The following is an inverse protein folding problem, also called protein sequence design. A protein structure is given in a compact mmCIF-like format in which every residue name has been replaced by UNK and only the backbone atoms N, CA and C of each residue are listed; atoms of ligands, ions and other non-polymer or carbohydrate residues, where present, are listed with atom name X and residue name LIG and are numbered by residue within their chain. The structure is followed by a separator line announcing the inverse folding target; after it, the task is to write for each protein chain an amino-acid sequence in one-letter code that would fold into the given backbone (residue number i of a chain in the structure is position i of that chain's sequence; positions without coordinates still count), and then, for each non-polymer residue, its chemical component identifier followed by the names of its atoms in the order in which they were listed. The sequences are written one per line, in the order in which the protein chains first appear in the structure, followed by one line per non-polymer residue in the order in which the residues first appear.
data_IF_184489506814
#
_entry.id   IF_184489506814
#
_cell.length_a   1.000
_cell.length_b   1.000
_cell.length_c   1.000
_cell.angle_alpha   90.00
_cell.angle_beta   90.00
_cell.angle_gamma   90.00
#
_symmetry.space_group_name_H-M   'P 1'
#
loop_
_entity.id
_entity.type
_entity.pdbx_description
1 polymer ?
#
# COMPACT_ATOMS: atom_id res chain seq x y z
N UNK A 1 44.07 -44.34 -5.14
CA UNK A 1 44.75 -43.71 -6.62
C UNK A 1 45.40 -42.33 -6.27
N UNK A 2 46.39 -41.83 -6.04
CA UNK A 2 46.55 -40.10 -6.36
C UNK A 2 46.55 -39.73 -7.39
N UNK A 3 45.84 -38.69 -7.83
CA UNK A 3 45.58 -37.70 -8.82
C UNK A 3 46.66 -37.13 -8.87
N UNK A 4 47.77 -37.01 -10.25
CA UNK A 4 48.61 -36.64 -10.11
C UNK A 4 48.52 -34.95 -10.20
N UNK A 5 49.20 -34.03 -8.92
CA UNK A 5 48.76 -32.92 -9.19
C UNK A 5 49.54 -31.92 -10.42
N UNK A 6 49.48 -31.12 -11.86
CA UNK A 6 49.96 -30.94 -12.59
C UNK A 6 50.81 -29.39 -12.16
N UNK A 7 51.89 -29.37 -12.59
CA UNK A 7 53.22 -28.22 -12.14
C UNK A 7 52.41 -26.92 -12.44
N UNK A 8 51.58 -26.75 -13.22
CA UNK A 8 50.38 -25.43 -13.60
C UNK A 8 49.49 -25.34 -12.46
N UNK A 9 48.77 -26.16 -12.12
CA UNK A 9 48.17 -26.28 -10.74
C UNK A 9 48.40 -25.94 -9.54
N UNK A 10 49.87 -25.86 -9.28
CA UNK A 10 50.92 -25.49 -8.30
C UNK A 10 51.33 -24.07 -8.51
N UNK A 11 51.19 -23.36 -9.69
CA UNK A 11 52.17 -22.15 -10.68
C UNK A 11 50.65 -21.05 -9.96
N UNK A 12 49.11 -21.78 -10.45
CA UNK A 12 48.34 -20.74 -10.43
C UNK A 12 46.76 -21.81 -9.93
N UNK A 13 47.28 -21.72 -8.71
CA UNK A 13 46.09 -22.20 -7.76
C UNK A 13 44.70 -21.96 -8.12
N UNK A 14 43.91 -22.07 -8.31
CA UNK A 14 42.74 -21.73 -8.85
C UNK A 14 42.07 -21.62 -7.23
N UNK A 15 41.39 -20.23 -7.58
CA UNK A 15 40.77 -19.58 -6.20
C UNK A 15 40.12 -20.88 -5.08
N UNK A 16 40.15 -20.91 -3.88
CA UNK A 16 39.86 -21.87 -3.40
C UNK A 16 38.16 -22.43 -3.84
N UNK A 17 37.66 -21.18 -3.40
CA UNK A 17 36.31 -21.03 -4.01
C UNK A 17 35.41 -21.67 -5.23
N UNK A 18 36.49 -21.54 -6.25
CA UNK A 18 36.19 -22.45 -7.27
C UNK A 18 36.52 -24.11 -7.09
N UNK A 19 36.57 -24.75 -6.34
CA UNK A 19 36.86 -26.33 -5.53
C UNK A 19 36.05 -26.89 -4.57
N UNK A 20 35.31 -25.78 -3.95
CA UNK A 20 34.26 -25.76 -2.92
C UNK A 20 32.34 -26.12 -3.80
N UNK A 21 31.82 -27.22 -3.16
CA UNK A 21 30.83 -27.73 -3.51
C UNK A 21 29.99 -25.76 -3.76
N UNK A 22 28.80 -25.28 -4.45
CA UNK A 22 28.20 -24.47 -4.57
C UNK A 22 27.47 -24.35 -3.44
N UNK A 23 27.16 -23.58 -1.81
CA UNK A 23 26.60 -23.65 -1.16
C UNK A 23 25.25 -22.87 -1.31
N UNK A 24 23.70 -23.69 -1.41
CA UNK A 24 22.91 -22.84 -1.45
C UNK A 24 22.27 -22.40 -0.28
N UNK A 25 21.60 -21.55 -0.16
CA UNK A 25 20.52 -21.02 0.49
C UNK A 25 19.21 -21.78 0.70
N UNK A 26 19.23 -22.38 1.74
CA UNK A 26 18.36 -23.08 2.05
C UNK A 26 18.05 -23.77 3.82
N UNK A 27 16.44 -24.26 4.21
CA UNK A 27 16.41 -24.60 5.02
C UNK A 27 16.93 -26.24 5.61
N UNK A 28 17.15 -26.79 4.94
CA UNK A 28 17.61 -28.33 4.90
C UNK A 28 18.99 -28.81 5.83
N UNK A 29 19.89 -27.64 5.32
CA UNK A 29 20.81 -27.64 5.72
C UNK A 29 21.98 -26.91 6.73
N UNK A 30 22.64 -27.12 7.19
CA UNK A 30 23.62 -26.17 8.09
C UNK A 30 23.91 -24.56 7.39
N UNK A 31 24.77 -25.16 6.40
CA UNK A 31 25.17 -24.43 5.85
C UNK A 31 24.45 -23.38 4.90
N UNK A 32 23.51 -24.00 4.08
CA UNK A 32 22.36 -23.02 3.39
C UNK A 32 21.42 -22.44 4.63
N UNK A 33 21.06 -22.64 5.43
CA UNK A 33 20.25 -22.18 6.80
C UNK A 33 21.46 -21.16 6.83
N UNK A 34 22.88 -20.77 7.35
CA UNK A 34 23.12 -19.57 7.77
C UNK A 34 23.90 -18.99 6.57
N UNK A 35 23.74 -19.33 4.92
CA UNK A 35 23.55 -18.43 4.33
C UNK A 35 22.20 -17.98 3.66
N UNK A 36 21.33 -18.25 4.13
CA UNK A 36 19.83 -17.84 4.08
C UNK A 36 19.95 -16.76 5.13
N UNK A 37 20.15 -16.57 6.20
CA UNK A 37 20.25 -16.24 7.21
C UNK A 37 20.50 -14.44 6.93
N UNK A 38 22.13 -14.92 6.12
CA UNK A 38 23.20 -13.33 6.14
C UNK A 38 21.81 -12.99 5.15
N UNK A 39 21.58 -13.68 3.57
CA UNK A 39 20.91 -12.86 3.07
C UNK A 39 19.64 -12.47 2.94
N UNK A 40 18.67 -13.18 4.05
CA UNK A 40 17.93 -12.52 4.63
C UNK A 40 17.79 -11.13 5.36
N UNK A 41 19.22 -11.20 5.85
CA UNK A 41 19.54 -9.98 7.01
C UNK A 41 19.76 -8.54 6.17
N UNK A 42 20.49 -8.74 5.30
CA UNK A 42 20.67 -7.81 4.07
C UNK A 42 19.46 -7.44 3.02
N UNK A 43 18.65 -8.59 3.24
CA UNK A 43 16.99 -7.98 2.70
C UNK A 43 16.61 -7.29 3.66
N UNK A 44 15.93 -7.47 4.85
CA UNK A 44 15.71 -7.36 6.26
C UNK A 44 15.84 -5.54 6.57
N UNK A 45 17.26 -5.22 6.07
CA UNK A 45 18.16 -3.93 6.19
C UNK A 45 17.84 -2.75 4.99
N UNK A 46 16.86 -3.54 4.13
CA UNK A 46 17.31 -3.06 2.77
C UNK A 46 15.36 -1.45 3.06
N UNK A 47 15.62 -0.44 2.62
CA UNK A 47 14.71 0.36 2.37
C UNK A 47 13.51 -0.13 0.88
N UNK A 48 14.08 -1.04 0.11
CA UNK A 48 13.46 -0.98 -0.93
C UNK A 48 12.80 -2.12 -0.94
N UNK A 49 12.43 -3.16 0.74
CA UNK A 49 11.65 -4.09 0.66
C UNK A 49 10.55 -3.39 1.43
N UNK A 50 9.31 -4.19 1.30
CA UNK A 50 8.18 -3.53 1.96
C UNK A 50 8.35 -3.96 3.69
N UNK A 51 7.47 -2.25 4.30
CA UNK A 51 7.89 -2.55 5.74
C UNK A 51 8.07 -3.54 6.53
N UNK A 52 6.35 -4.89 5.87
CA UNK A 52 6.68 -6.13 6.77
C UNK A 52 7.41 -7.15 6.67
N UNK A 53 8.41 -6.70 5.96
CA UNK A 53 10.00 -7.46 5.87
C UNK A 53 11.03 -6.66 6.64
N UNK A 54 11.02 -5.19 6.56
CA UNK A 54 11.73 -4.54 7.25
C UNK A 54 12.26 -4.76 8.31
N UNK A 55 13.75 -5.23 8.55
CA UNK A 55 13.85 -5.56 10.42
C UNK A 55 13.21 -6.72 10.73
N UNK A 56 13.02 -7.84 10.27
CA UNK A 56 12.27 -9.06 10.00
C UNK A 56 12.46 -10.21 9.44
N UNK A 57 13.71 -10.87 9.22
CA UNK A 57 14.63 -11.56 9.12
C UNK A 57 13.93 -12.95 8.79
N UNK A 58 13.06 -13.32 9.84
CA UNK A 58 12.34 -14.59 9.70
C UNK A 58 11.30 -14.56 8.36
N UNK A 59 10.21 -13.25 8.26
CA UNK A 59 9.94 -12.93 6.84
C UNK A 59 10.66 -13.00 6.02
N UNK A 60 11.63 -12.50 5.57
CA UNK A 60 12.53 -12.20 4.45
C UNK A 60 13.02 -13.77 4.49
N UNK A 61 13.58 -14.73 5.45
CA UNK A 61 13.72 -15.76 4.70
C UNK A 61 12.32 -17.02 4.42
N UNK A 62 11.37 -16.73 4.66
CA UNK A 62 10.00 -17.13 4.06
C UNK A 62 9.99 -16.98 2.44
N UNK A 63 9.77 -15.77 2.43
CA UNK A 63 10.02 -15.11 1.39
C UNK A 63 11.40 -15.94 0.09
N UNK A 64 12.30 -15.40 1.02
CA UNK A 64 13.47 -16.11 0.17
C UNK A 64 13.13 -17.83 -0.12
N UNK A 65 12.40 -18.67 0.37
CA UNK A 65 12.02 -19.31 0.03
C UNK A 65 10.71 -20.05 -0.98
N UNK A 66 10.26 -18.61 -0.70
CA UNK A 66 9.06 -18.75 -1.84
C UNK A 66 9.39 -18.50 -3.24
N UNK A 67 10.51 -17.50 -3.37
CA UNK A 67 10.81 -17.29 -4.46
C UNK A 67 11.40 -18.53 -4.87
N UNK A 68 12.35 -18.97 -4.25
CA UNK A 68 13.20 -20.15 -4.81
C UNK A 68 12.35 -21.48 -5.35
N UNK A 69 11.19 -21.52 -4.60
CA UNK A 69 9.99 -22.47 -5.29
C UNK A 69 8.97 -22.36 -6.53
N UNK A 70 9.13 -21.12 -6.16
CA UNK A 70 8.26 -20.20 -7.58
C UNK A 70 9.16 -20.39 -8.65
N UNK A 71 10.61 -20.09 -8.33
CA UNK A 71 11.48 -20.06 -9.35
C UNK A 71 11.23 -18.04 -10.29
N UNK A 72 10.67 -17.35 -9.01
CA UNK A 72 10.44 -16.18 -9.01
C UNK A 72 11.91 -15.19 -8.36
N UNK A 73 11.75 -14.05 -8.82
CA UNK A 73 12.62 -12.95 -8.56
C UNK A 73 11.99 -13.04 -7.00
N UNK A 74 13.08 -12.42 -5.70
CA UNK A 74 12.52 -11.97 -4.46
C UNK A 74 11.94 -10.98 -3.82
N UNK A 75 12.46 -9.64 -4.78
CA UNK A 75 11.83 -8.95 -4.27
C UNK A 75 10.29 -8.56 -4.78
N UNK A 76 10.23 -9.37 -6.41
CA UNK A 76 8.54 -9.15 -6.95
C UNK A 76 7.90 -10.31 -5.76
N UNK A 77 8.35 -11.40 -5.97
CA UNK A 77 7.83 -11.90 -4.44
C UNK A 77 7.52 -11.03 -2.93
N UNK A 78 8.47 -10.74 -2.49
CA UNK A 78 8.11 -9.87 -1.35
C UNK A 78 6.78 -8.58 -1.30
N UNK A 79 6.97 -7.88 -2.78
CA UNK A 79 6.22 -6.95 -3.41
C UNK A 79 4.75 -7.46 -3.48
N UNK A 80 4.29 -8.48 -3.94
CA UNK A 80 3.24 -9.41 -4.32
C UNK A 80 2.81 -10.00 -3.07
N UNK A 81 3.66 -10.55 -2.09
CA UNK A 81 3.18 -11.15 -1.23
C UNK A 81 2.48 -10.55 -0.18
N UNK A 82 1.03 -10.49 0.15
CA UNK A 82 0.21 -9.29 1.10
C UNK A 82 0.15 -9.93 2.32
N UNK A 83 -0.09 -9.39 3.52
CA UNK A 83 -0.26 -10.29 4.57
C UNK A 83 -2.10 -9.32 5.29
N UNK A 84 -3.08 -10.23 4.84
CA UNK A 84 -4.28 -9.60 5.52
C UNK A 84 -4.83 -10.85 6.78
N UNK A 85 -5.37 -9.79 7.79
CA UNK A 85 -5.36 -10.08 8.71
C UNK A 85 -4.44 -11.80 9.49
N UNK A 86 -3.35 -11.71 9.15
CA UNK A 86 -2.40 -12.68 9.53
C UNK A 86 -2.25 -13.64 8.36
N UNK A 87 -3.08 -13.42 7.48
CA UNK A 87 -2.80 -14.92 6.43
C UNK A 87 -1.89 -14.27 5.62
N UNK A 88 -1.04 -14.71 4.49
CA UNK A 88 -0.46 -14.17 3.38
C UNK A 88 -1.54 -14.95 1.94
N UNK A 89 -1.57 -13.79 1.30
CA UNK A 89 -2.20 -14.31 0.05
C UNK A 89 -1.51 -13.40 -0.99
N UNK A 90 -1.25 -13.76 -2.40
CA UNK A 90 -1.17 -13.28 -3.62
C UNK A 90 -1.75 -12.11 -4.12
N UNK A 91 -1.21 -10.77 -4.48
CA UNK A 91 -1.93 -10.13 -5.63
C UNK A 91 -2.71 -10.23 -6.91
N UNK A 92 -3.88 -10.50 -6.80
CA UNK A 92 -4.11 -10.81 -8.27
C UNK A 92 -3.31 -10.46 -9.59
N UNK A 93 -2.61 -9.63 -9.31
CA UNK A 93 -1.58 -8.94 -10.34
C UNK A 93 -0.68 -10.43 -10.90
N UNK A 94 0.34 -9.94 -9.56
CA UNK A 94 0.93 -11.28 -9.47
C UNK A 94 0.56 -12.98 -10.05
N UNK A 95 -0.94 -13.40 -9.74
CA UNK A 95 -1.26 -14.31 -10.15
C UNK A 95 -1.34 -14.56 -11.86
N UNK A 96 -1.88 -12.88 -12.46
CA UNK A 96 -2.15 -12.67 -13.48
C UNK A 96 -0.62 -12.85 -14.36
N UNK A 97 0.14 -12.72 -14.01
CA UNK A 97 1.74 -12.04 -14.69
C UNK A 97 2.14 -13.47 -14.44
N UNK A 98 2.19 -13.89 -13.65
CA UNK A 98 2.34 -15.78 -13.25
C UNK A 98 2.08 -16.56 -14.51
N UNK A 99 0.93 -16.86 -14.47
CA UNK A 99 0.31 -17.24 -15.29
C UNK A 99 0.49 -16.85 -17.32
N UNK A 100 1.04 -15.63 -17.37
CA UNK A 100 1.32 -15.61 -18.39
C UNK A 100 2.50 -15.51 -19.09
N UNK A 101 3.59 -15.60 -17.86
CA UNK A 101 4.77 -15.98 -18.02
C UNK A 101 5.43 -17.59 -18.04
N UNK A 102 4.67 -18.49 -17.22
CA UNK A 102 5.16 -19.75 -16.76
C UNK A 102 5.12 -20.56 -17.97
N UNK A 103 4.88 -20.38 -19.29
CA UNK A 103 5.09 -20.90 -20.28
C UNK A 103 3.94 -21.62 -20.47
N UNK A 104 3.42 -22.14 -19.63
CA UNK A 104 2.20 -23.25 -19.72
C UNK A 104 1.26 -23.29 -20.75
N UNK A 105 0.68 -21.59 -20.38
CA UNK A 105 -0.83 -21.10 -21.21
C UNK A 105 -0.27 -20.08 -21.97
N UNK A 106 -0.81 -19.62 -23.13
CA UNK A 106 -1.13 -18.75 -23.69
C UNK A 106 -1.39 -17.15 -22.51
N UNK A 107 -1.60 -16.10 -23.04
CA UNK A 107 -1.44 -15.38 -22.14
C UNK A 107 -3.16 -15.20 -21.73
N UNK A 108 -3.34 -14.88 -20.88
CA UNK A 108 -4.83 -14.86 -20.06
C UNK A 108 -5.99 -14.09 -20.94
N UNK A 109 -7.04 -14.02 -21.23
CA UNK A 109 -7.80 -13.46 -21.94
C UNK A 109 -9.36 -13.12 -21.21
N UNK A 110 -10.01 -12.67 -21.41
CA UNK A 110 -11.19 -12.04 -20.78
C UNK A 110 -12.70 -11.95 -21.21
N UNK A 111 -13.65 -12.26 -20.94
CA UNK A 111 -14.71 -12.58 -21.89
C UNK A 111 -15.88 -12.09 -20.97
N UNK A 112 -16.46 -11.66 -21.67
CA UNK A 112 -17.81 -10.84 -20.90
C UNK A 112 -19.47 -11.24 -21.42
N UNK A 113 -20.08 -11.20 -20.35
CA UNK A 113 -21.42 -11.62 -20.92
C UNK A 113 -22.59 -10.95 -19.99
N UNK A 114 -23.80 -10.72 -21.05
CA UNK A 114 -24.99 -9.82 -19.79
C UNK A 114 -25.36 -8.80 -20.31
N UNK A 115 -26.42 -8.05 -19.84
CA UNK A 115 -26.60 -6.51 -19.85
C UNK A 115 -25.67 -5.78 -18.92
N UNK A 116 -25.26 -4.44 -19.24
CA UNK A 116 -24.56 -3.58 -18.36
C UNK A 116 -25.62 -3.01 -17.38
N UNK A 117 -25.38 -3.45 -15.90
CA UNK A 117 -26.33 -2.95 -14.73
C UNK A 117 -27.68 -4.45 -14.62
N UNK A 118 -27.24 -6.03 -15.19
CA UNK A 118 -28.12 -6.41 -14.88
C UNK A 118 -27.00 -7.73 -14.02
N UNK A 119 -27.91 -8.74 -13.35
CA UNK A 119 -27.38 -9.71 -12.31
C UNK A 119 -26.49 -10.87 -13.11
N UNK A 120 -27.39 -10.76 -15.15
CA UNK A 120 -26.39 -11.59 -15.94
C UNK A 120 -25.02 -10.86 -15.86
N UNK A 121 -24.78 -9.90 -15.85
CA UNK A 121 -23.44 -9.30 -16.13
C UNK A 121 -22.66 -9.99 -15.51
N UNK A 122 -21.25 -10.15 -16.51
CA UNK A 122 -20.36 -10.85 -15.75
C UNK A 122 -19.03 -11.18 -16.94
N UNK A 123 -18.20 -11.66 -16.13
CA UNK A 123 -16.76 -11.70 -16.31
C UNK A 123 -15.98 -13.05 -16.39
N UNK A 124 -15.51 -13.67 -16.95
CA UNK A 124 -15.06 -15.32 -17.27
C UNK A 124 -13.37 -14.63 -17.72
N UNK A 125 -11.97 -15.30 -17.14
CA UNK A 125 -10.94 -15.86 -17.72
C UNK A 125 -11.07 -16.76 -17.71
N UNK A 126 -10.55 -16.61 -19.43
CA UNK A 126 -9.58 -18.29 -20.29
C UNK A 126 -8.58 -17.93 -20.84
N UNK A 127 -8.00 -18.89 -21.16
CA UNK A 127 -6.89 -19.22 -22.19
C UNK A 127 -6.61 -20.04 -23.00
N UNK A 128 -5.83 -20.69 -23.76
CA UNK A 128 -5.33 -21.80 -24.60
C UNK A 128 -4.10 -22.05 -24.16
N UNK A 129 -3.97 -23.29 -23.76
CA UNK A 129 -2.84 -24.54 -23.46
C UNK A 129 -2.15 -25.10 -24.18
N UNK A 130 -0.71 -24.53 -24.02
CA UNK A 130 -0.04 -24.58 -25.36
C UNK A 130 -0.02 -25.96 -26.02
N UNK A 131 0.47 -27.01 -24.99
CA UNK A 131 0.08 -28.39 -25.30
C UNK A 131 -0.57 -28.91 -26.03
N UNK A 132 -1.72 -28.78 -24.96
CA UNK A 132 -2.98 -29.62 -26.19
C UNK A 132 -3.95 -28.68 -27.11
N UNK A 133 -3.45 -27.48 -26.88
CA UNK A 133 -4.46 -26.34 -28.25
C UNK A 133 -5.97 -26.07 -26.82
N UNK A 134 -6.32 -26.95 -25.82
CA UNK A 134 -7.13 -26.45 -25.69
C UNK A 134 -7.44 -25.13 -24.63
N UNK A 135 -9.11 -25.00 -24.98
CA UNK A 135 -9.38 -23.42 -24.25
C UNK A 135 -9.89 -23.71 -23.34
N UNK A 136 -9.32 -23.58 -21.87
CA UNK A 136 -9.43 -23.77 -20.87
C UNK A 136 -10.25 -22.36 -19.92
N UNK A 137 -11.96 -22.72 -19.67
CA UNK A 137 -12.95 -21.61 -19.59
C UNK A 137 -12.77 -21.17 -17.87
N UNK A 138 -12.69 -20.57 -17.56
CA UNK A 138 -13.11 -20.40 -16.13
C UNK A 138 -14.30 -20.12 -15.60
N UNK A 139 -14.85 -20.16 -14.41
CA UNK A 139 -15.92 -19.56 -13.79
C UNK A 139 -16.50 -18.50 -14.31
N UNK A 140 -18.11 -18.50 -14.78
CA UNK A 140 -18.43 -16.99 -14.95
C UNK A 140 -18.46 -16.31 -13.09
N UNK A 141 -17.72 -15.29 -13.52
CA UNK A 141 -18.03 -14.59 -12.35
C UNK A 141 -18.79 -13.02 -12.29
N UNK A 142 -20.40 -13.52 -12.12
CA UNK A 142 -21.74 -12.35 -12.41
C UNK A 142 -21.68 -11.51 -11.16
N UNK A 143 -22.52 -10.24 -11.51
CA UNK A 143 -23.33 -10.04 -10.41
C UNK A 143 -24.20 -10.49 -9.26
N UNK A 144 -24.54 -11.55 -9.56
CA UNK A 144 -25.65 -12.44 -8.77
C UNK A 144 -24.62 -13.09 -8.14
N UNK A 145 -23.30 -13.70 -8.15
CA UNK A 145 -22.35 -14.16 -7.13
C UNK A 145 -21.79 -13.15 -6.33
N UNK A 146 -21.44 -11.89 -6.94
CA UNK A 146 -21.12 -10.81 -6.16
C UNK A 146 -21.90 -10.10 -5.01
N UNK A 147 -23.39 -10.18 -5.37
CA UNK A 147 -24.18 -10.26 -4.76
C UNK A 147 -24.44 -11.21 -3.70
N UNK A 148 -24.45 -12.15 -3.74
CA UNK A 148 -24.63 -13.72 -2.65
C UNK A 148 -23.00 -13.74 -2.02
N UNK A 149 -21.92 -13.50 -2.45
CA UNK A 149 -20.88 -13.49 -1.68
C UNK A 149 -20.56 -12.40 -1.30
N UNK A 150 -21.43 -11.29 -1.21
CA UNK A 150 -21.74 -10.08 -0.70
C UNK A 150 -20.49 -8.91 -0.79
N UNK A 151 -19.62 -8.82 -1.85
CA UNK A 151 -18.20 -8.07 -2.46
C UNK A 151 -18.56 -6.65 -2.40
N UNK A 152 -20.07 -6.81 -2.83
CA UNK A 152 -20.71 -5.30 -2.62
C UNK A 152 -21.46 -4.63 -1.64
N UNK A 153 -21.33 -5.02 -0.29
CA UNK A 153 -21.48 -4.70 0.38
C UNK A 153 -20.26 -3.73 1.44
N UNK A 154 -19.79 -3.70 1.36
CA UNK A 154 -18.33 -3.46 2.36
C UNK A 154 -18.13 -1.56 1.63
N UNK A 155 -18.20 -0.77 3.13
CA UNK A 155 -18.33 0.38 2.75
C UNK A 155 -17.09 0.89 2.43
N UNK A 156 -16.73 1.40 1.60
CA UNK A 156 -15.25 2.19 1.29
C UNK A 156 -14.68 1.00 0.35
N UNK A 157 -15.40 -0.06 -0.26
CA UNK A 157 -15.22 -1.21 -1.27
C UNK A 157 -14.62 -0.35 -2.38
N UNK A 158 -13.59 -0.33 -3.14
CA UNK A 158 -12.72 0.46 -4.21
C UNK A 158 -13.75 -0.38 -5.16
N UNK A 159 -14.40 -1.69 -5.30
CA UNK A 159 -15.06 -2.56 -6.41
C UNK A 159 -16.15 -2.09 -6.72
N UNK A 160 -16.63 -1.11 -5.91
CA UNK A 160 -18.23 0.10 -6.09
C UNK A 160 -17.87 0.69 -7.33
N UNK A 161 -16.41 1.64 -7.01
CA UNK A 161 -16.08 2.33 -8.41
C UNK A 161 -14.94 2.01 -9.31
N UNK A 162 -14.43 0.41 -9.07
CA UNK A 162 -14.01 -0.36 -10.24
C UNK A 162 -14.55 -1.53 -10.45
N UNK A 163 -15.87 -2.12 -10.79
CA UNK A 163 -16.20 -3.08 -11.03
C UNK A 163 -15.66 -4.02 -11.43
N UNK A 164 -15.39 -3.53 -13.11
CA UNK A 164 -14.01 -4.12 -13.72
C UNK A 164 -12.85 -4.65 -13.38
N UNK A 165 -11.99 -4.13 -12.40
CA UNK A 165 -10.70 -4.36 -11.96
C UNK A 165 -11.36 -5.89 -10.95
N UNK A 166 -13.12 -5.89 -10.13
CA UNK A 166 -13.24 -6.75 -9.32
C UNK A 166 -12.93 -7.87 -10.33
N UNK A 167 -13.88 -7.74 -11.51
CA UNK A 167 -14.12 -8.87 -12.11
C UNK A 167 -12.91 -9.78 -12.64
N UNK A 168 -12.15 -9.14 -13.39
CA UNK A 168 -10.88 -9.23 -13.62
C UNK A 168 -10.29 -10.37 -12.96
N UNK A 169 -9.70 -9.51 -11.46
CA UNK A 169 -8.63 -9.84 -10.84
C UNK A 169 -9.62 -11.34 -10.34
N UNK A 170 -11.02 -11.25 -9.69
CA UNK A 170 -11.55 -12.52 -9.93
C UNK A 170 -11.46 -13.71 -10.37
N UNK A 171 -12.06 -13.20 -11.82
CA UNK A 171 -11.87 -14.19 -12.33
C UNK A 171 -10.48 -14.93 -12.84
N UNK A 172 -9.28 -13.57 -12.71
CA UNK A 172 -8.62 -14.57 -13.44
C UNK A 172 -7.69 -15.20 -11.94
N UNK A 173 -8.09 -15.22 -10.52
CA UNK A 173 -7.40 -15.70 -9.37
C UNK A 173 -8.46 -16.97 -9.44
N UNK A 174 -9.63 -17.17 -9.81
CA UNK A 174 -10.12 -18.42 -9.76
C UNK A 174 -9.94 -19.40 -11.03
N UNK A 175 -9.78 -18.96 -12.31
CA UNK A 175 -9.24 -19.51 -13.41
C UNK A 175 -7.86 -20.12 -12.91
N UNK A 176 -6.71 -19.52 -12.22
CA UNK A 176 -5.53 -19.77 -11.10
C UNK A 176 -5.83 -21.05 -10.72
N UNK A 177 -6.54 -20.68 -9.54
CA UNK A 177 -6.77 -21.99 -8.82
C UNK A 177 -7.46 -23.03 -9.68
N UNK A 178 -7.65 -22.99 -10.17
CA UNK A 178 -8.39 -24.40 -10.95
C UNK A 178 -7.99 -25.08 -11.99
N UNK A 179 -6.64 -24.46 -12.78
CA UNK A 179 -5.75 -24.66 -13.66
C UNK A 179 -4.54 -24.77 -13.61
N UNK A 180 -3.98 -24.09 -12.53
CA UNK A 180 -2.37 -23.48 -12.42
C UNK A 180 -2.07 -23.49 -10.77
N UNK A 181 -3.38 -24.58 -9.78
CA UNK A 181 -2.71 -23.98 -8.48
C UNK A 181 -1.09 -23.87 -7.86
N UNK A 182 -0.64 -24.64 -8.47
CA UNK A 182 0.91 -24.48 -8.69
C UNK A 182 1.66 -23.06 -8.61
N UNK A 183 1.08 -22.16 -9.01
CA UNK A 183 1.00 -21.16 -9.05
C UNK A 183 0.76 -20.45 -7.99
N UNK A 184 0.15 -20.62 -7.19
CA UNK A 184 -0.42 -20.23 -6.14
C UNK A 184 0.65 -20.36 -4.88
N UNK A 185 0.34 -21.86 -5.20
CA UNK A 185 1.29 -22.49 -4.01
C UNK A 185 0.07 -23.15 -2.63
N UNK A 186 -1.04 -23.01 -3.04
CA UNK A 186 -2.04 -23.45 -2.04
C UNK A 186 -2.47 -22.03 -1.60
N UNK A 187 -1.89 -20.65 -1.57
CA UNK A 187 -2.41 -19.21 -1.12
C UNK A 187 -3.81 -18.88 -1.90
N UNK A 188 -4.68 -18.27 -1.45
CA UNK A 188 -5.85 -17.31 -2.12
C UNK A 188 -5.05 -15.96 -2.59
N UNK A 189 -6.28 -15.56 -3.14
CA UNK A 189 -5.85 -13.84 -3.39
C UNK A 189 -5.74 -13.14 -2.25
N UNK A 190 -5.41 -12.24 -2.31
CA UNK A 190 -5.25 -10.58 -1.20
C UNK A 190 -7.28 -10.29 -1.19
N UNK A 191 -7.78 -10.31 -2.33
CA UNK A 191 -8.92 -9.78 -2.52
C UNK A 191 -10.07 -10.59 -2.32
N UNK A 192 -9.75 -12.10 -1.87
CA UNK A 192 -10.44 -13.24 -1.14
C UNK A 192 -9.79 -13.18 0.43
N UNK A 193 -9.06 -13.04 0.67
CA UNK A 193 -8.27 -12.68 2.07
C UNK A 193 -9.43 -11.60 2.76
N UNK A 194 -8.99 -10.45 1.94
CA UNK A 194 -9.52 -8.78 2.23
C UNK A 194 -11.49 -9.47 2.56
N UNK A 195 -12.01 -9.86 1.53
CA UNK A 195 -13.65 -10.52 1.65
C UNK A 195 -13.87 -11.31 2.77
N UNK A 196 -12.77 -12.22 3.24
CA UNK A 196 -13.15 -13.22 4.62
C UNK A 196 -13.26 -12.50 5.58
N UNK A 197 -14.33 -12.36 6.16
CA UNK A 197 -14.69 -11.83 7.56
C UNK A 197 -13.55 -12.74 9.16
N UNK A 198 -12.89 -12.53 9.50
CA UNK A 198 -12.41 -13.79 10.88
C UNK A 198 -13.60 -13.33 11.64
N UNK A 199 -14.19 -14.78 12.06
CA UNK A 199 -14.85 -14.86 12.88
C UNK A 199 -13.61 -15.46 14.33
N UNK A 200 -13.55 -14.32 15.06
CA UNK A 200 -12.79 -15.30 15.97
C UNK A 200 -13.06 -15.85 16.74
N UNK A 201 -12.01 -17.01 17.63
CA UNK A 201 -12.66 -18.28 18.12
C UNK A 201 -13.84 -17.89 19.50
N UNK A 202 -13.28 -16.38 19.61
CA UNK A 202 -14.49 -15.72 21.19
C UNK A 202 -15.88 -15.58 20.42
N UNK A 203 -16.03 -15.57 19.03
CA UNK A 203 -17.36 -15.14 18.06
C UNK A 203 -17.27 -13.87 17.96
N UNK A 204 -15.97 -13.32 18.25
CA UNK A 204 -16.07 -11.46 17.93
C UNK A 204 -15.38 -11.13 16.96
N UNK A 205 -16.24 -10.39 15.81
CA UNK A 205 -16.23 -10.21 14.12
C UNK A 205 -15.28 -8.98 14.19
N UNK A 206 -14.20 -9.39 14.13
CA UNK A 206 -13.16 -8.18 13.56
C UNK A 206 -12.86 -7.61 12.46
N UNK A 207 -14.10 -6.80 12.27
CA UNK A 207 -14.24 -6.00 10.79
C UNK A 207 -13.69 -4.53 11.10
N UNK A 208 -12.41 -4.48 10.60
CA UNK A 208 -11.46 -3.39 10.64
C UNK A 208 -11.79 -2.59 9.42
N UNK A 209 -12.49 -2.45 9.59
CA UNK A 209 -12.82 -0.90 8.38
C UNK A 209 -12.08 -0.14 8.96
N UNK A 210 -11.00 0.79 8.00
CA UNK A 210 -9.75 1.75 8.08
C UNK A 210 -10.31 2.55 9.25
N UNK A 211 -9.50 2.83 10.05
CA UNK A 211 -8.98 3.34 11.73
C UNK A 211 -9.81 5.33 11.60
N UNK A 212 -10.22 5.72 10.04
CA UNK A 212 -10.84 6.78 9.27
C UNK A 212 -12.31 6.74 9.89
N UNK A 213 -13.01 5.53 9.85
CA UNK A 213 -14.19 5.27 9.85
C UNK A 213 -14.75 5.86 11.10
N UNK A 214 -14.14 5.18 12.56
CA UNK A 214 -14.20 4.87 13.72
C UNK A 214 -14.06 6.39 14.49
N UNK A 215 -13.88 7.39 13.25
CA UNK A 215 -13.75 8.88 14.32
C UNK A 215 -14.98 9.65 13.40
N UNK A 216 -15.43 9.50 12.35
CA UNK A 216 -16.12 10.03 11.62
C UNK A 216 -18.34 9.42 12.21
N UNK A 217 -17.92 8.18 12.98
CA UNK A 217 -19.00 7.59 13.22
C UNK A 217 -19.41 7.56 14.60
N UNK A 218 -19.42 9.41 14.75
CA UNK A 218 -19.97 9.09 16.73
C UNK A 218 -20.89 10.60 16.24
N UNK A 219 -22.38 10.99 15.80
CA UNK A 219 -23.35 11.41 16.06
C UNK A 219 -24.70 10.89 14.86
N UNK A 220 -25.15 10.24 15.16
CA UNK A 220 -26.71 10.70 14.97
C UNK A 220 -27.48 10.74 15.33
N UNK A 221 -28.27 11.92 16.58
CA UNK A 221 -29.88 11.21 17.25
C UNK A 221 -30.61 10.95 16.40
N UNK A 222 -31.39 9.26 17.77
CA UNK A 222 -32.83 8.55 16.51
C UNK A 222 -33.61 10.22 16.33
N UNK A 223 -33.95 10.12 15.06
CA UNK A 223 -35.35 10.75 14.72
C UNK A 223 -36.53 10.39 14.26
N UNK A 224 -37.56 10.65 15.20
CA UNK A 224 -39.34 9.54 14.90
C UNK A 224 -39.35 9.92 13.97
N UNK A 225 -40.13 8.83 13.34
CA UNK A 225 -41.01 8.33 12.36
C UNK A 225 -42.20 9.31 11.71
N UNK A 226 -42.38 10.01 10.96
CA UNK A 226 -43.79 10.55 10.24
C UNK A 226 -44.21 9.69 9.26
N UNK A 227 -45.26 9.19 9.30
CA UNK A 227 -46.09 8.45 8.34
C UNK A 227 -46.94 9.59 7.35
N UNK A 228 -46.71 9.33 6.14
CA UNK A 228 -47.81 10.35 5.48
C UNK A 228 -47.19 10.58 3.90
N UNK A 229 -47.74 9.45 2.87
CA UNK A 229 -48.47 10.04 1.67
C UNK A 229 -47.92 10.35 0.45
N UNK A 230 -47.43 10.07 -0.19
CA UNK A 230 -47.74 10.84 -1.96
C UNK A 230 -49.10 10.94 -2.60
N UNK A 231 -48.98 12.29 -3.48
CA UNK A 231 -48.89 11.56 -4.96
C UNK A 231 -48.46 12.77 -5.73
N UNK A 232 -47.36 12.03 -6.97
CA UNK A 232 -47.51 12.61 -8.65
C UNK A 232 -48.07 14.06 -8.87
N UNK A 233 -47.12 14.55 -9.76
CA UNK A 233 -47.12 14.63 -11.42
C UNK A 233 -46.30 15.66 -12.23
N UNK A 234 -45.68 15.32 -13.16
CA UNK A 234 -44.88 15.61 -14.14
C UNK A 234 -44.17 16.80 -14.94
N UNK A 235 -43.37 16.96 -15.66
CA UNK A 235 -42.78 18.06 -16.48
C UNK A 235 -43.29 18.67 -17.49
N UNK A 236 -42.73 19.28 -18.33
CA UNK A 236 -41.60 18.93 -19.43
C UNK A 236 -40.89 20.20 -19.67
N UNK A 237 -39.32 19.64 -20.52
CA UNK A 237 -38.60 19.68 -21.58
C UNK A 237 -38.59 21.41 -22.24
N UNK A 238 -37.24 21.40 -23.05
CA UNK A 238 -36.45 22.02 -23.67
C UNK A 238 -36.27 23.21 -23.54
N UNK A 239 -35.30 23.81 -24.05
CA UNK A 239 -33.88 23.73 -25.32
C UNK A 239 -32.91 24.82 -25.24
N UNK A 240 -31.61 24.35 -25.43
CA UNK A 240 -31.19 24.78 -26.39
C UNK A 240 -29.42 24.47 -26.60
N UNK A 241 -28.67 24.57 -27.71
CA UNK A 241 -27.47 24.01 -28.21
C UNK A 241 -27.01 25.33 -27.93
N UNK A 242 -25.10 25.36 -28.46
CA UNK A 242 -24.38 24.85 -29.72
C UNK A 242 -22.86 25.64 -29.04
N UNK A 243 -22.37 24.09 -29.51
CA UNK A 243 -21.03 24.34 -30.23
C UNK A 243 -19.47 25.47 -29.56
N UNK A 244 -18.77 24.71 -29.97
CA UNK A 244 -17.72 25.42 -29.78
C UNK A 244 -16.12 24.63 -29.12
N UNK A 245 -15.32 23.96 -30.61
CA UNK A 245 -13.87 23.28 -30.33
C UNK A 245 -12.91 24.42 -30.70
N UNK A 246 -11.46 23.74 -30.37
CA UNK A 246 -10.63 23.51 -29.76
C UNK A 246 -9.30 24.74 -29.77
N UNK A 247 -8.79 24.68 -28.51
CA UNK A 247 -7.51 25.09 -28.65
C UNK A 247 -6.00 24.26 -28.13
N UNK A 248 -5.18 23.81 -28.75
CA UNK A 248 -3.93 23.14 -28.56
C UNK A 248 -2.57 23.69 -27.87
N UNK A 249 -2.18 22.65 -26.97
CA UNK A 249 -0.95 22.15 -26.43
C UNK A 249 0.13 23.45 -26.44
N UNK A 250 0.48 23.65 -24.96
CA UNK A 250 2.28 23.95 -24.80
C UNK A 250 2.61 23.07 -23.98
N UNK A 251 3.66 22.37 -24.03
CA UNK A 251 4.72 21.40 -23.34
C UNK A 251 5.77 22.55 -22.63
N UNK A 252 6.24 22.31 -21.39
CA UNK A 252 7.54 22.98 -21.28
C UNK A 252 8.02 22.27 -20.18
N UNK A 253 9.41 21.99 -20.50
CA UNK A 253 10.08 21.27 -19.75
C UNK A 253 10.84 21.81 -18.21
N UNK A 254 11.98 20.92 -18.04
CA UNK A 254 12.39 20.80 -16.23
C UNK A 254 13.79 21.74 -16.21
N UNK A 255 13.24 22.20 -14.63
CA UNK A 255 14.94 23.04 -13.87
C UNK A 255 15.46 22.41 -13.68
N UNK A 256 16.91 22.03 -13.62
CA UNK A 256 18.03 21.06 -13.30
C UNK A 256 18.30 22.63 -12.09
N UNK A 257 19.09 22.21 -11.33
CA UNK A 257 19.91 23.22 -10.31
C UNK A 257 20.91 22.13 -9.36
N UNK A 258 21.96 22.17 -10.30
CA UNK A 258 23.19 21.88 -8.92
C UNK A 258 23.45 23.25 -8.21
N UNK A 259 24.10 22.68 -6.81
CA UNK A 259 25.25 23.22 -6.18
C UNK A 259 25.61 22.68 -4.88
N UNK A 260 26.82 22.33 -4.74
CA UNK A 260 27.56 22.14 -3.42
C UNK A 260 28.67 22.99 -2.96
N UNK A 261 28.73 23.01 -1.59
CA UNK A 261 30.19 23.15 -1.85
C UNK A 261 30.80 22.03 -0.81
N UNK A 262 32.57 21.48 -1.24
CA UNK A 262 33.50 21.47 -0.91
C UNK A 262 34.07 21.19 0.69
N UNK A 263 33.84 20.11 1.97
CA UNK A 263 35.29 19.20 1.94
C UNK A 263 36.03 20.37 2.78
N UNK A 264 36.47 19.51 3.82
CA UNK A 264 38.07 19.79 4.30
C UNK A 264 38.01 18.23 5.73
N UNK A 265 38.69 17.38 5.09
CA UNK A 265 40.05 16.91 5.81
C UNK A 265 39.51 15.87 7.03
N UNK A 266 39.45 14.93 7.02
CA UNK A 266 40.37 13.47 7.61
C UNK A 266 40.90 13.44 8.65
N UNK A 267 40.39 12.34 9.97
CA UNK A 267 41.12 11.02 10.27
C UNK A 267 39.79 10.15 11.23
N UNK A 268 40.49 9.11 11.14
CA UNK A 268 40.07 7.91 11.92
C UNK A 268 39.04 6.81 11.74
N UNK A 269 39.31 5.75 11.91
CA UNK A 269 38.27 4.67 11.83
C UNK A 269 37.08 4.59 13.52
N UNK A 270 36.02 4.19 13.07
CA UNK A 270 35.10 4.42 14.04
C UNK A 270 33.37 3.83 13.25
N UNK A 271 32.86 2.40 13.53
CA UNK A 271 31.64 2.45 13.03
C UNK A 271 30.87 3.40 13.20
N UNK A 272 30.04 3.40 12.04
CA UNK A 272 28.57 4.37 12.29
C UNK A 272 27.75 4.51 13.28
N UNK A 273 27.92 5.04 14.35
CA UNK A 273 27.16 5.19 15.34
C UNK A 273 26.09 6.38 15.25
N UNK A 274 25.26 5.77 15.51
CA UNK A 274 23.74 6.94 15.68
C UNK A 274 23.53 8.02 16.29
N UNK A 275 24.16 8.76 15.40
CA UNK A 275 23.91 10.36 16.46
C UNK A 275 22.20 10.66 16.97
N UNK A 276 22.35 10.17 17.64
CA UNK A 276 20.88 10.00 19.10
C UNK A 276 20.87 11.26 19.00
N UNK A 277 21.87 12.55 19.67
CA UNK A 277 21.87 13.42 20.06
C UNK A 277 21.40 14.74 18.83
N UNK A 278 21.70 14.30 17.26
CA UNK A 278 21.24 14.90 16.38
C UNK A 278 19.78 14.84 16.18
N UNK A 279 19.55 14.06 16.42
CA UNK A 279 17.92 13.38 16.21
C UNK A 279 17.65 14.13 16.82
N UNK A 280 17.53 14.29 18.41
CA UNK A 280 17.11 14.49 19.77
C UNK A 280 16.60 16.10 19.01
N UNK A 281 17.84 16.91 19.14
CA UNK A 281 17.84 18.54 18.69
C UNK A 281 17.23 18.42 18.02
N UNK A 282 17.38 17.74 16.49
CA UNK A 282 16.53 18.12 15.45
C UNK A 282 15.05 17.87 15.57
N UNK A 283 14.46 17.42 16.22
CA UNK A 283 12.79 16.63 16.48
C UNK A 283 12.68 17.95 17.61
N UNK A 284 13.37 18.76 18.34
CA UNK A 284 13.10 19.43 19.43
C UNK A 284 13.02 21.11 18.54
N UNK A 285 13.70 21.14 17.68
CA UNK A 285 13.78 22.42 17.17
C UNK A 285 12.16 22.29 15.59
N UNK A 286 11.83 20.99 15.54
CA UNK A 286 10.82 20.93 14.26
C UNK A 286 9.63 21.36 15.45
N UNK A 287 9.16 20.89 16.95
CA UNK A 287 8.67 20.97 18.32
C UNK A 287 8.40 22.33 18.21
N UNK A 288 9.51 23.49 17.89
CA UNK A 288 9.98 24.71 18.58
C UNK A 288 9.28 25.57 17.36
N UNK A 289 9.23 24.93 16.09
CA UNK A 289 9.23 26.03 14.99
C UNK A 289 8.02 25.70 14.47
N UNK A 290 7.15 24.51 14.97
CA UNK A 290 5.71 24.33 14.31
C UNK A 290 4.72 25.39 14.68
N UNK A 291 3.89 25.91 13.86
CA UNK A 291 3.21 27.16 13.47
C UNK A 291 1.51 26.18 13.72
N UNK A 292 1.45 25.37 12.96
CA UNK A 292 0.06 24.68 12.69
C UNK A 292 0.04 23.67 14.06
N UNK A 293 -0.88 22.82 13.75
CA UNK A 293 -1.34 22.38 14.57
C UNK A 293 -1.20 20.69 13.74
N UNK A 294 -0.96 20.88 12.67
CA UNK A 294 -0.40 19.91 11.91
C UNK A 294 0.96 19.75 11.56
N UNK A 295 1.71 21.04 11.63
CA UNK A 295 3.54 20.49 11.74
C UNK A 295 3.66 19.88 12.87
N UNK A 296 2.77 20.21 14.36
CA UNK A 296 3.08 19.64 15.09
C UNK A 296 2.94 18.32 15.46
N UNK A 297 2.19 17.60 14.75
CA UNK A 297 1.80 16.61 14.69
C UNK A 297 2.88 15.38 13.90
N UNK A 298 3.16 15.94 12.73
CA UNK A 298 4.36 16.02 12.23
C UNK A 298 5.65 15.39 12.70
N UNK A 299 5.91 16.33 14.08
CA UNK A 299 7.22 16.47 14.57
C UNK A 299 6.82 15.43 15.32
N UNK A 300 5.92 15.32 16.10
CA UNK A 300 5.24 13.98 17.47
C UNK A 300 5.48 12.83 16.68
N UNK A 301 5.05 12.57 15.71
CA UNK A 301 5.37 11.27 15.02
C UNK A 301 7.43 10.80 15.01
N UNK A 302 8.15 11.55 15.27
CA UNK A 302 9.43 11.63 14.79
C UNK A 302 9.90 11.10 15.98
N UNK A 303 8.89 11.43 17.31
CA UNK A 303 9.93 11.34 18.35
C UNK A 303 9.48 9.22 18.83
N UNK A 304 8.95 8.81 17.98
CA UNK A 304 8.85 7.39 17.99
C UNK A 304 10.05 6.86 17.84
N UNK A 305 10.79 7.16 16.98
CA UNK A 305 12.57 6.85 16.24
C UNK A 305 13.46 7.28 17.79
N UNK A 306 13.11 7.52 18.64
CA UNK A 306 14.35 8.14 19.64
C UNK A 306 14.07 7.06 20.30
N UNK A 307 15.58 6.23 20.35
CA UNK A 307 16.01 5.11 21.31
C UNK A 307 15.75 5.28 22.99
N UNK A 308 16.30 7.03 23.27
CA UNK A 308 16.43 7.43 24.48
C UNK A 308 14.81 7.40 25.60
N UNK A 309 14.69 6.79 25.99
CA UNK A 309 13.06 6.83 26.90
C UNK A 309 12.97 8.36 27.76
N UNK A 310 14.30 9.18 28.13
CA UNK A 310 14.41 10.18 28.90
C UNK A 310 13.79 11.30 27.83
N UNK A 311 14.84 10.97 26.95
CA UNK A 311 14.83 12.76 25.51
C UNK A 311 12.89 12.22 25.03
N UNK A 312 12.53 10.81 24.80
CA UNK A 312 11.17 11.10 24.52
C UNK A 312 10.27 11.76 25.86
N UNK A 313 10.43 11.21 27.07
CA UNK A 313 9.83 12.07 27.47
C UNK A 313 9.79 13.61 27.51
N UNK A 314 11.20 14.00 27.41
CA UNK A 314 11.55 15.63 27.15
C UNK A 314 10.56 16.55 26.33
N UNK A 315 10.91 15.60 25.21
CA UNK A 315 10.66 15.71 23.82
C UNK A 315 8.99 15.92 23.69
N UNK A 316 7.98 14.82 24.15
CA UNK A 316 7.02 14.89 24.41
C UNK A 316 6.42 16.26 25.16
N UNK A 317 6.81 16.53 26.70
CA UNK A 317 6.11 17.29 27.41
C UNK A 317 6.83 19.20 26.36
N UNK A 318 7.81 19.23 25.71
CA UNK A 318 8.10 20.41 24.85
C UNK A 318 6.62 20.54 24.00
N UNK A 319 6.77 18.95 23.34
CA UNK A 319 5.03 19.21 22.57
C UNK A 319 3.91 19.58 22.66
N UNK A 320 3.78 19.20 23.68
CA UNK A 320 2.86 19.07 24.81
C UNK A 320 2.43 21.03 25.38
N UNK A 321 3.49 21.62 25.66
CA UNK A 321 3.67 23.12 25.74
C UNK A 321 3.77 24.13 24.20
N UNK A 322 3.99 23.25 23.16
CA UNK A 322 3.98 23.79 22.22
C UNK A 322 2.27 24.03 21.34
N UNK A 323 1.79 22.89 21.55
CA UNK A 323 0.27 22.45 20.94
C UNK A 323 -0.76 23.71 22.22
N UNK A 324 -0.03 23.41 23.36
CA UNK A 324 -1.19 24.72 24.29
C UNK A 324 -0.77 26.42 23.68
N UNK A 325 0.43 26.72 23.13
CA UNK A 325 0.53 27.92 22.79
C UNK A 325 -0.17 27.87 21.54
N UNK A 326 0.16 27.34 20.34
CA UNK A 326 -0.81 27.33 19.24
C UNK A 326 -2.06 27.26 19.34
N UNK A 327 -3.16 26.98 20.57
CA UNK A 327 -4.25 27.09 20.61
C UNK A 327 -4.72 28.27 21.51
N UNK A 328 -3.45 28.65 22.30
CA UNK A 328 -3.95 30.13 23.16
C UNK A 328 -3.76 31.30 22.00
N UNK A 329 -3.08 30.93 20.95
CA UNK A 329 -3.00 32.18 20.07
C UNK A 329 -3.84 32.45 19.03
N UNK A 330 -4.57 30.57 18.79
CA UNK A 330 -5.77 30.29 17.89
C UNK A 330 -6.87 31.46 18.64
N UNK A 331 -6.96 30.83 19.92
CA UNK A 331 -8.58 31.99 20.43
C UNK A 331 -8.17 33.13 20.99
N UNK A 332 -7.28 33.86 21.02
CA UNK A 332 -6.91 35.33 21.18
C UNK A 332 -7.12 35.73 19.45
N UNK A 333 -6.66 34.96 18.47
CA UNK A 333 -7.19 35.77 17.10
C UNK A 333 -9.00 35.77 17.08
N UNK A 334 -9.56 34.64 17.69
CA UNK A 334 -10.86 34.79 17.80
C UNK A 334 -11.62 35.67 18.80
N UNK A 335 -10.95 36.59 19.06
CA UNK A 335 -11.41 37.68 19.96
C UNK A 335 -11.25 39.32 20.00
N UNK A 336 -10.62 38.85 18.74
CA UNK A 336 -10.37 40.65 18.00
C UNK A 336 -11.38 41.34 18.02
N UNK A 337 -12.73 41.96 18.00
CA UNK A 337 -14.01 42.47 18.13
C UNK A 337 -13.75 42.99 16.22
N UNK A 338 -14.30 42.34 15.22
CA UNK A 338 -13.94 43.46 13.83
C UNK A 338 -14.91 44.79 13.74
N UNK A 339 -13.56 45.89 14.10
CA UNK A 339 -14.28 46.67 13.82
C UNK A 339 -15.61 47.42 12.71
N UNK A 340 -16.23 47.62 13.75
CA UNK A 340 -17.76 47.77 12.54
C UNK A 340 -17.08 48.89 11.66
N UNK A 341 -17.98 48.54 10.93
CA UNK A 341 -18.39 49.39 9.46
C UNK A 341 -18.96 50.80 9.58
N UNK A 342 -18.17 52.05 9.55
CA UNK A 342 -19.06 53.05 9.88
C UNK A 342 -19.84 53.84 9.45
N UNK A 343 -20.86 53.99 10.01
CA UNK A 343 -22.64 54.23 9.69
C UNK A 343 -22.55 55.35 9.00
N UNK A 344 -22.95 55.64 7.42
CA UNK A 344 -23.28 57.37 6.84
C UNK A 344 -23.99 57.94 7.91
N UNK A 345 -24.28 59.22 8.17
CA UNK A 345 -25.07 60.11 8.85
C UNK A 345 -26.01 60.58 8.17
N UNK A 346 -26.97 60.87 7.63
CA UNK A 346 -27.89 61.79 6.87
C UNK A 346 -27.88 63.03 7.55
N UNK A 347 -27.52 64.38 6.46
CA UNK A 347 -27.82 65.40 6.83
C UNK A 347 -29.07 65.74 7.06
N UNK A 348 -29.92 66.32 7.76
CA UNK A 348 -31.45 67.18 7.77
C UNK A 348 -31.32 67.91 6.87
N UNK A 349 -32.75 67.73 6.68
CA UNK A 349 -33.78 68.76 5.52
C UNK A 349 -33.39 70.34 5.89
N UNK A 350 -33.20 71.19 5.16
CA UNK A 350 -33.61 72.78 5.03
C UNK A 350 -34.23 73.11 3.92
N UNK A 351 -34.98 74.03 3.93
CA UNK A 351 -36.07 74.48 3.40
C UNK A 351 -35.27 75.58 2.42
N UNK A 352 -35.60 76.24 1.19
CA UNK A 352 -36.13 76.96 0.58
C UNK A 352 -36.80 76.59 -0.94
#
# INVERSE_FOLDING_TARGET
MSTPTTLEAIRNPAPREASLPPVRAGFFDLQGFELLQRVAKAFASSSLVPAHYQNNVANCMIALNLARRLGADELMVMQNLYIVHGNPGWSSKFLIASVNTCGRFETLRYEWRGTEGSDDFGCRAWTIEKSTGERLNGTWIDWKMVKAEGWNKKNGSKWLTMPDQMFVYRSAAFWQRAYAPEISMGLSSQEELIDTVEVRADGSVAVTSTLEELRAGRAQPAEEVPRGAEPAQTGPAAESRQAGTPLAATQANPVDDQDGPADDGNQGQGGFDFDVAGLVRGIREDIESAATAEDLDLARSAIAGVPDESAKADLNAAASARMRAITAAAEQGQQQPRAGAARRTRAPISAD
#
